data_IF_922205658567
#
_entry.id   IF_922205658567
#
_cell.length_a   1.000
_cell.length_b   1.000
_cell.length_c   1.000
_cell.angle_alpha   90.00
_cell.angle_beta   90.00
_cell.angle_gamma   90.00
#
_symmetry.space_group_name_H-M   'P 1'
#
loop_
_entity.id
_entity.type
_entity.pdbx_description
1 polymer ?
#
# COMPACT_ATOMS: atom_id res chain seq x y z
N UNK A 1 -9.78 -37.09 -31.23
CA UNK A 1 -9.37 -37.56 -30.05
C UNK A 1 -10.74 -37.32 -29.17
N UNK A 2 -11.12 -38.40 -27.86
CA UNK A 2 -12.42 -38.10 -27.35
C UNK A 2 -12.01 -36.99 -26.53
N UNK A 3 -12.89 -36.17 -26.23
CA UNK A 3 -12.70 -34.96 -25.55
C UNK A 3 -13.03 -35.95 -24.09
N UNK A 4 -11.83 -35.68 -22.93
CA UNK A 4 -12.15 -36.01 -21.71
C UNK A 4 -13.29 -34.57 -20.82
N UNK A 5 -14.36 -35.52 -21.04
CA UNK A 5 -15.09 -34.28 -20.29
C UNK A 5 -15.17 -34.62 -18.52
N UNK A 6 -15.61 -33.80 -17.76
CA UNK A 6 -15.67 -33.73 -16.26
C UNK A 6 -16.27 -35.10 -15.38
N UNK A 7 -17.42 -34.99 -16.23
CA UNK A 7 -18.46 -36.14 -15.96
C UNK A 7 -17.90 -37.76 -16.38
N UNK A 8 -16.91 -38.15 -17.59
CA UNK A 8 -16.52 -39.29 -17.60
C UNK A 8 -15.24 -39.70 -16.95
N UNK A 9 -15.11 -38.81 -15.99
CA UNK A 9 -13.81 -38.91 -15.12
C UNK A 9 -14.68 -39.41 -13.62
N UNK A 10 -15.90 -38.69 -13.26
CA UNK A 10 -16.76 -39.03 -12.14
C UNK A 10 -17.00 -40.56 -12.51
N UNK A 11 -17.65 -41.41 -13.55
CA UNK A 11 -17.95 -42.23 -13.80
C UNK A 11 -17.33 -43.38 -13.75
N UNK A 12 -15.88 -42.90 -14.13
CA UNK A 12 -14.49 -43.86 -13.94
C UNK A 12 -14.42 -44.57 -12.21
N UNK A 13 -14.89 -43.07 -11.44
CA UNK A 13 -13.81 -43.28 -10.40
C UNK A 13 -15.09 -43.42 -9.53
N UNK A 14 -16.37 -43.61 -9.93
CA UNK A 14 -17.05 -44.49 -8.95
C UNK A 14 -17.09 -45.73 -9.37
N UNK A 15 -17.24 -46.33 -10.51
CA UNK A 15 -16.46 -47.56 -11.33
C UNK A 15 -15.14 -48.43 -10.33
N UNK A 16 -14.60 -47.71 -9.88
CA UNK A 16 -13.06 -47.93 -9.39
C UNK A 16 -13.61 -48.24 -8.00
N UNK A 17 -14.37 -47.32 -7.14
CA UNK A 17 -14.62 -47.59 -5.88
C UNK A 17 -15.64 -48.86 -5.79
N UNK A 18 -16.52 -49.16 -6.77
CA UNK A 18 -17.01 -50.37 -6.89
C UNK A 18 -16.69 -51.59 -6.85
N UNK A 19 -15.23 -51.13 -7.65
CA UNK A 19 -13.98 -52.36 -7.38
C UNK A 19 -13.35 -52.44 -6.44
N UNK A 20 -13.34 -51.54 -5.59
CA UNK A 20 -12.48 -51.58 -4.54
C UNK A 20 -13.17 -52.19 -3.00
N UNK A 21 -14.68 -52.09 -3.42
CA UNK A 21 -15.63 -52.94 -2.34
C UNK A 21 -15.51 -54.19 -2.55
N UNK A 22 -15.78 -54.41 -3.82
CA UNK A 22 -15.32 -56.18 -4.18
C UNK A 22 -14.21 -56.76 -3.56
N UNK A 23 -13.01 -56.02 -3.95
CA UNK A 23 -11.73 -56.28 -3.90
C UNK A 23 -11.19 -56.12 -1.39
N UNK A 24 -12.64 -55.55 -1.06
CA UNK A 24 -12.36 -55.58 -0.05
C UNK A 24 -13.28 -56.89 0.30
N UNK A 25 -14.27 -56.76 0.25
CA UNK A 25 -15.61 -58.05 0.47
C UNK A 25 -14.62 -59.36 0.03
N UNK A 26 -13.65 -59.60 -0.95
CA UNK A 26 -13.05 -60.87 -1.11
C UNK A 26 -11.97 -61.40 0.14
N UNK A 27 -11.89 -60.21 0.72
CA UNK A 27 -10.44 -60.28 1.27
C UNK A 27 -9.20 -59.56 1.27
N UNK A 28 -8.89 -58.78 0.13
CA UNK A 28 -7.57 -58.51 -0.17
C UNK A 28 -7.56 -57.13 0.78
N UNK A 29 -6.12 -57.03 0.87
CA UNK A 29 -5.65 -55.60 1.85
C UNK A 29 -5.40 -54.33 0.65
N UNK A 30 -6.14 -53.92 1.54
CA UNK A 30 -5.91 -52.48 0.21
C UNK A 30 -4.78 -51.79 0.71
N UNK A 31 -4.11 -50.87 -0.29
CA UNK A 31 -3.06 -50.08 -0.50
C UNK A 31 -2.63 -49.18 0.43
N UNK A 32 -1.84 -48.31 1.08
CA UNK A 32 -1.81 -47.14 1.46
C UNK A 32 -2.44 -46.09 1.10
N UNK A 33 -2.27 -45.98 -0.40
CA UNK A 33 -3.46 -44.37 -1.37
C UNK A 33 -4.36 -44.93 -1.40
N UNK A 34 -4.91 -46.00 -1.65
CA UNK A 34 -6.64 -46.36 -1.27
C UNK A 34 -7.18 -46.24 0.06
N UNK A 35 -6.61 -46.41 1.11
CA UNK A 35 -6.75 -46.10 2.05
C UNK A 35 -6.53 -44.37 2.52
N UNK A 36 -5.81 -43.79 2.18
CA UNK A 36 -5.67 -42.20 2.22
C UNK A 36 -6.75 -41.73 1.34
N UNK A 37 -7.16 -42.10 0.18
CA UNK A 37 -7.88 -41.44 -0.65
C UNK A 37 -9.76 -41.45 -0.22
N UNK A 38 -10.00 -43.26 0.43
CA UNK A 38 -11.06 -43.68 1.39
C UNK A 38 -11.57 -42.64 2.82
N UNK A 39 -10.00 -42.53 3.14
CA UNK A 39 -9.85 -41.11 4.38
C UNK A 39 -10.58 -39.77 3.88
N UNK A 40 -10.13 -39.65 3.15
CA UNK A 40 -10.51 -37.92 2.75
C UNK A 40 -11.86 -38.36 1.69
N UNK A 41 -12.51 -39.16 1.32
CA UNK A 41 -13.87 -38.92 1.46
C UNK A 41 -14.73 -39.29 2.03
N UNK A 42 -14.21 -39.90 3.32
CA UNK A 42 -15.22 -40.23 4.76
C UNK A 42 -15.01 -38.37 5.42
N UNK A 43 -14.09 -38.01 4.88
CA UNK A 43 -13.98 -36.95 5.79
C UNK A 43 -14.86 -35.77 5.01
N UNK A 44 -14.85 -36.16 3.47
CA UNK A 44 -15.51 -35.08 3.08
C UNK A 44 -17.68 -34.97 3.33
N UNK A 45 -17.53 -36.32 3.46
CA UNK A 45 -19.15 -37.02 3.56
C UNK A 45 -19.62 -37.03 5.13
N UNK A 46 -18.65 -36.38 6.57
CA UNK A 46 -18.96 -37.06 7.87
C UNK A 46 -18.50 -35.99 8.67
N UNK A 47 -19.64 -35.27 8.76
CA UNK A 47 -20.13 -34.64 10.06
C UNK A 47 -21.30 -33.34 9.89
N UNK A 48 -22.48 -33.35 9.63
CA UNK A 48 -23.84 -32.98 9.58
C UNK A 48 -23.55 -32.77 10.99
N UNK A 49 -23.80 -31.88 11.84
CA UNK A 49 -24.20 -31.45 13.43
C UNK A 49 -25.01 -32.19 13.50
N UNK A 50 -25.08 -33.17 14.24
CA UNK A 50 -26.18 -33.95 15.11
C UNK A 50 -26.70 -32.89 16.00
N UNK A 51 -27.82 -32.29 16.06
CA UNK A 51 -28.00 -31.36 16.99
C UNK A 51 -28.56 -31.91 18.61
N UNK A 52 -27.59 -31.79 19.20
CA UNK A 52 -28.04 -32.09 20.96
C UNK A 52 -27.29 -31.10 21.49
N UNK A 53 -28.04 -29.82 21.37
CA UNK A 53 -27.70 -28.56 21.77
C UNK A 53 -27.73 -28.80 23.35
N UNK A 54 -26.52 -29.05 23.90
CA UNK A 54 -26.54 -28.76 25.51
C UNK A 54 -26.29 -27.53 25.45
N UNK A 55 -26.23 -26.55 26.60
CA UNK A 55 -25.72 -25.21 26.60
C UNK A 55 -24.31 -24.91 26.75
N UNK A 56 -24.18 -24.13 26.18
CA UNK A 56 -22.63 -23.42 25.68
C UNK A 56 -22.54 -22.67 27.13
N UNK A 57 -20.78 -24.18 27.42
CA UNK A 57 -20.48 -23.66 28.96
C UNK A 57 -19.94 -22.26 28.50
N UNK A 58 -20.33 -21.08 29.45
CA UNK A 58 -19.72 -19.87 29.43
C UNK A 58 -18.36 -20.07 29.95
N UNK A 59 -17.77 -19.70 29.31
CA UNK A 59 -15.78 -19.50 29.21
C UNK A 59 -15.21 -20.54 28.93
N UNK A 60 -15.13 -21.98 29.93
CA UNK A 60 -14.51 -22.41 29.83
C UNK A 60 -14.63 -23.83 28.99
N UNK A 61 -13.66 -24.41 28.11
CA UNK A 61 -13.85 -25.82 27.38
C UNK A 61 -13.13 -26.51 28.73
N UNK A 62 -13.75 -27.86 29.16
CA UNK A 62 -12.99 -28.95 29.84
C UNK A 62 -11.76 -29.95 28.93
N UNK A 63 -12.11 -30.04 27.58
CA UNK A 63 -10.99 -30.46 27.37
C UNK A 63 -10.90 -30.08 25.67
N UNK A 64 -9.98 -30.63 24.86
CA UNK A 64 -9.95 -29.74 23.37
C UNK A 64 -10.76 -30.18 22.46
N UNK A 65 -11.43 -31.50 22.85
CA UNK A 65 -12.99 -32.15 22.11
C UNK A 65 -14.22 -30.82 22.15
N UNK A 66 -14.11 -30.83 23.41
CA UNK A 66 -15.23 -29.55 23.06
C UNK A 66 -14.85 -28.01 23.00
N UNK A 67 -13.61 -27.69 23.18
CA UNK A 67 -12.87 -26.41 22.99
C UNK A 67 -13.04 -26.53 21.04
N UNK A 68 -12.89 -28.14 20.87
CA UNK A 68 -12.80 -28.11 19.07
C UNK A 68 -14.47 -27.92 18.63
N UNK A 69 -15.31 -28.21 19.13
CA UNK A 69 -16.57 -28.09 18.91
C UNK A 69 -17.30 -26.87 19.11
N UNK A 70 -17.07 -26.41 19.86
CA UNK A 70 -17.29 -24.67 20.58
C UNK A 70 -16.88 -23.24 19.83
N UNK A 71 -15.46 -23.36 19.17
CA UNK A 71 -14.66 -22.74 18.01
C UNK A 71 -14.75 -23.20 16.57
N UNK A 72 -15.58 -23.93 16.80
CA UNK A 72 -16.51 -24.95 14.88
C UNK A 72 -14.97 -25.02 14.16
N UNK A 73 -13.86 -25.83 15.35
CA UNK A 73 -12.90 -25.92 14.07
C UNK A 73 -12.67 -27.58 14.31
N UNK A 74 -11.96 -28.25 13.24
CA UNK A 74 -11.13 -29.60 13.53
C UNK A 74 -9.98 -29.91 14.61
N UNK A 75 -10.44 -30.74 14.96
CA UNK A 75 -9.38 -31.18 16.57
C UNK A 75 -8.32 -30.79 15.99
N UNK A 76 -7.45 -31.66 14.76
CA UNK A 76 -6.28 -31.90 14.01
C UNK A 76 -5.69 -30.32 13.92
N UNK A 77 -6.57 -29.49 13.78
CA UNK A 77 -6.41 -28.10 13.49
C UNK A 77 -6.11 -27.28 15.20
N UNK A 78 -6.63 -27.77 15.87
CA UNK A 78 -6.08 -27.47 17.20
C UNK A 78 -4.74 -27.87 17.51
N UNK A 79 -4.54 -29.03 17.49
CA UNK A 79 -3.27 -29.66 17.45
C UNK A 79 -2.10 -29.17 17.14
N UNK A 80 -2.42 -28.93 15.87
CA UNK A 80 -1.21 -28.40 14.90
C UNK A 80 -0.89 -26.46 15.33
N UNK A 81 -1.75 -25.99 15.85
CA UNK A 81 -2.34 -24.32 16.42
C UNK A 81 -0.98 -24.88 17.87
N UNK A 82 -1.21 -25.80 18.79
CA UNK A 82 -0.66 -26.13 19.94
C UNK A 82 0.84 -26.01 19.72
N UNK A 83 1.29 -26.24 18.54
CA UNK A 83 3.05 -26.23 18.42
C UNK A 83 3.30 -24.77 17.74
N UNK A 84 2.70 -23.99 18.08
CA UNK A 84 2.80 -22.61 17.35
C UNK A 84 2.93 -21.82 18.61
N UNK A 85 3.88 -20.68 18.53
CA UNK A 85 4.20 -19.61 20.00
C UNK A 85 3.03 -18.80 19.78
N UNK A 86 2.38 -18.78 21.29
CA UNK A 86 1.48 -17.80 21.50
C UNK A 86 0.18 -18.75 22.04
N UNK A 87 0.15 -20.04 21.63
CA UNK A 87 -0.75 -20.80 22.10
C UNK A 87 -1.37 -20.39 23.39
N UNK A 88 -2.57 -20.21 23.68
CA UNK A 88 -3.18 -20.05 25.21
C UNK A 88 -2.93 -21.54 25.63
N UNK A 89 -2.55 -20.96 27.02
CA UNK A 89 -2.02 -22.49 27.81
C UNK A 89 -2.95 -23.16 28.72
N UNK A 90 -3.27 -24.43 29.28
CA UNK A 90 -4.16 -24.48 30.02
C UNK A 90 -4.27 -24.03 31.26
N UNK A 91 -5.53 -23.71 32.15
CA UNK A 91 -5.12 -23.48 33.13
C UNK A 91 -4.26 -25.09 33.73
N UNK A 92 -4.23 -24.55 35.49
CA UNK A 92 -3.54 -25.38 36.38
C UNK A 92 -4.73 -26.49 36.47
N UNK A 93 -5.77 -26.28 36.48
CA UNK A 93 -6.92 -27.21 37.10
C UNK A 93 -7.50 -27.82 35.07
N UNK A 94 -6.28 -27.45 34.19
CA UNK A 94 -6.98 -28.63 33.04
C UNK A 94 -7.95 -28.01 32.04
N UNK A 95 -8.52 -27.04 33.02
CA UNK A 95 -9.25 -26.64 31.68
C UNK A 95 -8.94 -25.16 30.83
N UNK A 96 -9.70 -25.37 29.80
CA UNK A 96 -9.40 -24.17 28.46
C UNK A 96 -9.89 -22.94 28.46
N UNK A 97 -9.44 -21.21 28.42
CA UNK A 97 -10.20 -20.29 28.57
C UNK A 97 -10.84 -19.89 27.19
N UNK A 98 -12.31 -20.11 26.49
CA UNK A 98 -12.78 -20.37 25.18
C UNK A 98 -11.90 -18.73 24.91
N UNK A 99 -12.18 -17.64 25.73
CA UNK A 99 -11.75 -16.38 24.83
C UNK A 99 -10.37 -16.17 24.17
N UNK A 100 -9.42 -16.72 25.49
CA UNK A 100 -8.11 -16.71 25.09
C UNK A 100 -7.92 -17.62 23.42
N UNK A 101 -8.52 -18.49 23.05
CA UNK A 101 -8.15 -19.17 21.83
C UNK A 101 -9.04 -18.59 21.05
N UNK A 102 -10.23 -17.84 21.24
CA UNK A 102 -10.59 -16.65 19.89
C UNK A 102 -9.94 -15.38 19.84
N UNK A 103 -9.61 -15.03 20.44
CA UNK A 103 -8.12 -13.76 20.31
C UNK A 103 -7.03 -14.26 19.52
N UNK A 104 -6.53 -15.72 19.95
CA UNK A 104 -5.26 -16.29 19.23
C UNK A 104 -5.62 -16.56 17.75
N UNK A 105 -7.26 -17.06 17.75
CA UNK A 105 -7.78 -16.89 15.90
C UNK A 105 -8.16 -15.91 15.58
N UNK A 106 -8.22 -14.54 15.75
CA UNK A 106 -8.48 -12.99 15.48
C UNK A 106 -7.10 -12.92 15.18
N UNK A 107 -5.74 -12.72 15.84
CA UNK A 107 -4.58 -12.63 15.16
C UNK A 107 -4.25 -13.07 14.13
N UNK A 108 -4.56 -14.39 14.63
CA UNK A 108 -3.70 -15.01 13.16
C UNK A 108 -4.24 -15.18 11.68
N UNK A 109 -5.11 -14.77 11.97
CA UNK A 109 -6.47 -14.83 10.79
C UNK A 109 -6.18 -13.59 10.07
N UNK A 110 -6.08 -12.56 10.82
CA UNK A 110 -5.82 -10.96 10.82
C UNK A 110 -4.03 -11.19 10.20
N UNK A 111 -3.24 -12.20 10.49
CA UNK A 111 -2.16 -12.19 10.06
C UNK A 111 -1.76 -13.07 8.87
N UNK A 112 -2.23 -13.66 8.52
CA UNK A 112 -2.77 -14.00 7.33
C UNK A 112 -3.54 -13.70 6.20
N UNK A 113 -4.24 -12.65 6.22
CA UNK A 113 -4.87 -11.43 5.55
C UNK A 113 -3.92 -10.47 5.35
N UNK A 114 -3.38 -9.51 5.84
CA UNK A 114 -2.38 -8.95 5.58
C UNK A 114 -1.00 -9.56 5.01
N UNK A 115 -1.64 -10.82 3.65
CA UNK A 115 -1.01 -11.40 3.70
C UNK A 115 0.03 -10.79 2.03
N UNK A 116 0.79 -11.34 1.34
CA UNK A 116 1.94 -10.94 0.63
C UNK A 116 1.26 -9.71 -0.85
N UNK A 117 0.11 -9.86 -1.15
CA UNK A 117 -0.58 -9.02 -1.68
C UNK A 117 -0.83 -7.15 -1.52
N UNK A 118 -0.60 -6.98 0.06
CA UNK A 118 -0.74 -6.19 0.85
C UNK A 118 0.91 -5.20 0.61
N UNK A 119 1.28 -6.34 0.50
CA UNK A 119 2.69 -5.99 0.76
C UNK A 119 3.39 -5.55 -0.73
N UNK A 120 3.11 -6.08 -1.59
CA UNK A 120 3.24 -5.95 -2.74
C UNK A 120 2.34 -4.23 -3.20
N UNK A 121 1.35 -3.92 -2.57
CA UNK A 121 0.74 -3.27 -3.20
C UNK A 121 0.98 -1.62 -2.81
N UNK A 122 1.89 -1.90 -1.39
CA UNK A 122 2.44 -1.25 -0.50
C UNK A 122 3.66 -0.48 -1.37
N UNK A 123 4.56 -1.59 -1.57
CA UNK A 123 5.62 -1.41 -2.39
C UNK A 123 5.58 -0.74 -3.72
N UNK A 124 4.31 -1.10 -4.77
CA UNK A 124 4.18 -0.44 -5.87
C UNK A 124 3.77 1.68 -5.52
N UNK A 125 3.39 1.47 -4.15
CA UNK A 125 2.69 2.85 -4.06
C UNK A 125 4.48 3.41 -4.10
N UNK A 126 4.50 2.98 -3.11
CA UNK A 126 6.08 3.62 -2.97
C UNK A 126 7.13 3.66 -4.26
N UNK A 127 7.14 2.55 -4.82
CA UNK A 127 7.69 2.75 -6.28
C UNK A 127 7.63 4.15 -7.10
N UNK A 128 6.32 4.13 -7.34
CA UNK A 128 5.57 5.57 -8.20
C UNK A 128 6.09 6.59 -7.24
N UNK A 129 5.86 6.84 -6.10
CA UNK A 129 6.27 8.06 -5.24
C UNK A 129 7.65 8.42 -5.38
N UNK A 130 8.68 7.64 -5.74
CA UNK A 130 10.26 7.00 -5.62
C UNK A 130 10.24 7.49 -7.02
N UNK A 131 9.23 6.84 -7.78
CA UNK A 131 9.55 7.66 -9.63
C UNK A 131 9.21 9.53 -9.70
N UNK A 132 8.27 9.65 -9.01
CA UNK A 132 7.90 11.01 -8.64
C UNK A 132 8.64 11.78 -8.78
N UNK A 133 9.02 11.55 -7.28
CA UNK A 133 10.31 12.84 -6.80
C UNK A 133 11.45 12.47 -7.63
N UNK A 134 11.81 11.50 -8.20
CA UNK A 134 13.23 11.77 -9.26
C UNK A 134 12.93 12.27 -10.20
N UNK A 135 11.64 12.32 -10.47
CA UNK A 135 11.05 13.89 -11.98
C UNK A 135 11.36 14.76 -11.91
N UNK A 136 10.59 15.54 -10.50
CA UNK A 136 10.55 16.43 -10.14
C UNK A 136 12.14 16.82 -9.88
N UNK A 137 13.33 15.94 -9.45
CA UNK A 137 14.10 16.62 -9.41
C UNK A 137 15.26 16.40 -10.92
N UNK A 138 14.62 15.54 -11.94
CA UNK A 138 15.43 16.01 -12.96
C UNK A 138 14.85 17.13 -13.49
N UNK A 139 13.55 17.50 -13.51
CA UNK A 139 13.01 18.80 -14.44
C UNK A 139 13.72 20.15 -13.35
N UNK A 140 13.65 20.19 -12.07
CA UNK A 140 14.74 21.24 -11.35
C UNK A 140 16.16 21.22 -11.99
N UNK A 141 16.81 20.39 -12.04
CA UNK A 141 17.94 20.66 -12.90
C UNK A 141 17.81 20.98 -13.94
N UNK A 142 16.96 20.21 -14.71
CA UNK A 142 16.42 20.66 -16.24
C UNK A 142 16.04 22.82 -15.91
N UNK A 143 16.03 23.04 -14.86
CA UNK A 143 15.51 24.71 -14.77
C UNK A 143 14.60 24.56 -15.21
N UNK A 144 13.66 23.75 -15.80
CA UNK A 144 12.05 24.03 -16.02
C UNK A 144 11.17 24.78 -14.39
N UNK A 145 12.02 24.55 -13.34
CA UNK A 145 11.30 24.93 -12.26
C UNK A 145 12.29 25.76 -11.06
N UNK A 146 11.68 27.23 -11.05
CA UNK A 146 12.45 28.23 -10.14
C UNK A 146 11.61 28.32 -8.61
N UNK A 147 12.40 28.32 -8.09
CA UNK A 147 11.80 28.70 -6.31
C UNK A 147 11.34 30.00 -6.44
N UNK A 148 9.92 30.70 -6.13
CA UNK A 148 9.48 31.51 -5.56
C UNK A 148 9.59 32.53 -5.21
N UNK A 149 10.13 32.07 -3.99
CA UNK A 149 10.89 33.04 -2.96
C UNK A 149 12.13 33.66 -3.58
N UNK A 150 12.95 32.44 -4.50
CA UNK A 150 14.34 33.58 -5.13
C UNK A 150 13.31 34.46 -6.68
N UNK A 151 12.36 34.51 -7.07
CA UNK A 151 12.12 35.30 -8.28
C UNK A 151 11.51 36.05 -7.13
N UNK A 152 10.51 36.36 -5.94
CA UNK A 152 10.64 37.28 -5.24
C UNK A 152 11.62 38.23 -4.60
N UNK A 153 12.54 37.42 -4.29
CA UNK A 153 13.55 38.03 -3.52
C UNK A 153 14.04 38.85 -5.41
N UNK A 154 14.81 38.46 -6.14
CA UNK A 154 15.22 39.26 -7.20
C UNK A 154 14.28 39.89 -7.74
N UNK A 155 13.15 39.66 -7.96
CA UNK A 155 12.05 41.03 -9.08
C UNK A 155 11.93 41.66 -7.67
N UNK A 156 12.19 41.75 -6.11
CA UNK A 156 12.27 43.05 -5.24
C UNK A 156 13.65 43.89 -5.34
N UNK A 157 14.49 42.71 -5.15
CA UNK A 157 15.79 43.83 -5.78
C UNK A 157 15.90 44.94 -6.80
N UNK A 158 15.54 43.76 -7.80
CA UNK A 158 15.05 44.89 -8.89
C UNK A 158 14.92 45.78 -9.57
N UNK A 159 13.59 45.76 -8.98
CA UNK A 159 12.44 46.71 -8.76
C UNK A 159 12.63 47.76 -7.59
N UNK A 160 13.52 47.25 -7.21
CA UNK A 160 13.91 48.40 -5.96
C UNK A 160 15.04 49.33 -6.32
N UNK A 161 15.86 48.49 -7.09
CA UNK A 161 16.92 49.60 -8.21
C UNK A 161 16.76 50.48 -9.06
N UNK A 162 15.53 50.08 -9.53
CA UNK A 162 14.98 50.80 -10.90
C UNK A 162 14.17 51.93 -10.30
N UNK A 163 13.08 51.89 -8.80
CA UNK A 163 12.98 52.85 -7.99
C UNK A 163 13.50 53.70 -7.60
N UNK A 164 15.03 53.27 -7.04
CA UNK A 164 16.29 54.44 -6.79
C UNK A 164 16.52 55.48 -7.65
N UNK A 165 16.75 55.04 -8.84
CA UNK A 165 17.15 55.58 -10.06
C UNK A 165 16.34 56.01 -10.73
N UNK A 166 15.07 56.01 -11.11
CA UNK A 166 13.94 56.73 -11.00
C UNK A 166 13.99 57.87 -10.42
N UNK A 167 13.88 57.96 -8.80
CA UNK A 167 13.97 59.17 -7.94
C UNK A 167 15.10 59.49 -7.95
N UNK A 168 15.99 58.70 -8.22
CA UNK A 168 17.37 60.10 -8.53
C UNK A 168 17.04 60.74 -9.46
N UNK A 169 17.17 60.38 -10.86
CA UNK A 169 16.81 60.73 -11.96
C UNK A 169 16.23 61.92 -12.13
N UNK A 170 14.49 61.73 -11.35
CA UNK A 170 13.43 62.86 -12.19
C UNK A 170 13.65 63.47 -10.89
N UNK A 171 14.14 63.67 -9.50
CA UNK A 171 13.85 64.25 -8.25
C UNK A 171 15.07 65.35 -8.42
N UNK A 172 16.23 64.58 -8.36
CA UNK A 172 17.85 65.27 -8.09
C UNK A 172 18.57 65.76 -9.50
N UNK A 173 18.45 64.72 -10.32
CA UNK A 173 19.42 64.47 -11.89
C UNK A 173 18.38 65.94 -12.99
N UNK A 174 17.53 65.81 -12.99
CA UNK A 174 16.67 65.97 -14.09
C UNK A 174 16.18 67.61 -14.22
N UNK A 175 15.55 68.00 -12.48
CA UNK A 175 15.23 69.35 -12.56
C UNK A 175 16.11 70.54 -12.88
N UNK A 176 17.79 70.36 -12.53
CA UNK A 176 18.77 71.60 -12.75
C UNK A 176 18.54 71.40 -14.20
N UNK A 177 18.46 70.35 -15.17
CA UNK A 177 18.96 70.46 -16.71
C UNK A 177 17.91 70.86 -17.29
N UNK A 178 16.61 70.84 -16.98
CA UNK A 178 15.69 71.13 -17.54
C UNK A 178 14.86 72.37 -17.47
N UNK A 179 15.97 73.29 -16.57
CA UNK A 179 15.26 74.92 -15.97
C UNK A 179 16.02 75.26 -17.05
N UNK A 180 14.58 76.08 -17.98
CA UNK A 180 15.12 77.01 -19.11
C UNK A 180 15.27 76.67 -20.80
N UNK A 181 15.17 74.87 -20.64
CA UNK A 181 14.88 73.67 -21.88
C UNK A 181 13.41 74.28 -22.59
N UNK A 182 13.58 74.06 -23.78
CA UNK A 182 12.21 74.30 -24.69
C UNK A 182 11.31 72.49 -24.58
N UNK A 183 10.16 72.57 -24.73
CA UNK A 183 9.23 71.29 -24.61
C UNK A 183 9.94 70.23 -25.58
N UNK A 184 10.38 70.19 -26.38
CA UNK A 184 10.67 68.78 -27.41
C UNK A 184 12.37 68.77 -26.61
N UNK A 185 13.12 69.77 -26.19
CA UNK A 185 14.65 69.00 -25.41
C UNK A 185 13.84 68.34 -24.18
N UNK A 186 13.23 68.75 -23.77
CA UNK A 186 12.40 68.12 -22.13
C UNK A 186 12.43 67.01 -22.25
N UNK A 187 11.52 66.92 -23.54
CA UNK A 187 11.15 65.64 -23.89
C UNK A 187 12.49 64.86 -24.71
N UNK A 188 13.15 64.66 -25.28
CA UNK A 188 14.08 64.37 -25.38
C UNK A 188 14.70 64.14 -24.36
N UNK A 189 15.23 64.78 -23.25
CA UNK A 189 15.49 64.16 -21.96
C UNK A 189 15.30 63.45 -20.69
N UNK A 190 13.78 63.27 -20.41
CA UNK A 190 13.13 62.40 -19.93
C UNK A 190 12.77 61.28 -20.90
N UNK A 191 13.22 60.93 -21.98
CA UNK A 191 13.09 59.77 -23.01
C UNK A 191 14.84 59.22 -22.61
N UNK A 192 15.83 59.61 -22.65
CA UNK A 192 16.78 58.83 -21.54
C UNK A 192 17.03 58.67 -21.08
N UNK A 193 16.37 59.24 -19.75
CA UNK A 193 16.04 58.78 -18.43
C UNK A 193 15.47 57.90 -18.18
N UNK A 194 14.33 57.80 -18.70
CA UNK A 194 13.46 56.11 -18.96
C UNK A 194 13.64 55.42 -19.47
N UNK A 195 14.61 55.29 -20.79
CA UNK A 195 15.48 54.35 -21.60
C UNK A 195 16.52 53.63 -20.04
N UNK A 196 17.13 54.53 -19.51
CA UNK A 196 17.80 54.15 -18.64
C UNK A 196 18.12 53.05 -17.42
N UNK A 197 16.56 54.05 -17.14
CA UNK A 197 15.60 52.98 -16.22
C UNK A 197 15.33 51.51 -16.44
N UNK A 198 14.81 51.84 -17.68
CA UNK A 198 14.45 50.22 -17.87
C UNK A 198 15.11 49.28 -18.82
N UNK A 199 17.16 49.91 -18.50
CA UNK A 199 17.93 49.07 -18.90
C UNK A 199 18.04 47.79 -17.83
N UNK A 200 18.19 48.66 -16.57
CA UNK A 200 18.25 47.33 -15.51
C UNK A 200 16.71 46.79 -15.43
N UNK A 201 15.97 47.50 -16.12
CA UNK A 201 14.67 45.77 -15.94
C UNK A 201 14.56 44.85 -16.35
N UNK A 202 15.48 45.01 -18.05
CA UNK A 202 15.58 44.65 -19.11
C UNK A 202 17.04 43.28 -18.84
N UNK A 203 18.28 43.74 -18.51
CA UNK A 203 19.23 43.24 -18.21
C UNK A 203 19.23 41.50 -17.08
N UNK A 204 19.46 40.79 -18.31
CA UNK A 204 19.20 39.50 -17.85
C UNK A 204 20.50 39.21 -17.25
N UNK A 205 20.81 39.09 -16.64
CA UNK A 205 21.71 38.15 -15.69
C UNK A 205 21.23 36.65 -15.15
N UNK A 206 21.80 35.98 -16.43
CA UNK A 206 21.62 34.01 -16.65
C UNK A 206 22.22 33.91 -15.18
N UNK A 207 21.15 33.26 -14.37
CA UNK A 207 21.75 32.37 -12.94
C UNK A 207 22.96 31.37 -12.97
N UNK A 208 23.83 31.82 -12.69
CA UNK A 208 25.79 31.52 -12.28
C UNK A 208 25.58 29.72 -11.60
N UNK A 209 24.48 29.48 -11.33
CA UNK A 209 24.55 28.85 -10.54
C UNK A 209 23.44 26.88 -10.54
N UNK A 210 23.68 26.75 -11.54
CA UNK A 210 23.12 25.87 -12.41
C UNK A 210 23.99 24.98 -12.69
N UNK A 211 25.40 24.83 -12.09
CA UNK A 211 26.73 23.89 -12.92
C UNK A 211 26.69 23.11 -11.81
#
# INVERSE_FOLDING_TARGET
>A
MKKRTPELARAVLEQDLDELQRRVADGKRLTKAEREMLRQLADDQGDEPTAQVDPVPVGFAKNYVELANVLGVHRRTLQAWRKLVGCPAPRPDGRLLISEWQEFMAIKDQAQQSGPQDSEELKARKLLAEVEERELKVAIRRGEYVQIDEVAREWTTRAGKAVSLLRNKFESELPPILAGMQAAEIQAEARKAIDEVLTILHESEAPTDLA
#
